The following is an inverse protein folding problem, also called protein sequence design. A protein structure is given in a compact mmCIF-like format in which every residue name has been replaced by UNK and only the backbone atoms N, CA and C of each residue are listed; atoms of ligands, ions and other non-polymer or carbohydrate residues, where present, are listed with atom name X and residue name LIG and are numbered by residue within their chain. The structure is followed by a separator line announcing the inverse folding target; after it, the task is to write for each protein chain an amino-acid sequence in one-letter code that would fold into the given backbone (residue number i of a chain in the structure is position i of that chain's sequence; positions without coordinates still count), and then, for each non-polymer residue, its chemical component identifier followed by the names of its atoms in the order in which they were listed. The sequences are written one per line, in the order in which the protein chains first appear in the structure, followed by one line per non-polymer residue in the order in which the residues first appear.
data_IF_091925427042
#
_entry.id   IF_091925427042
#
_cell.length_a   1.000
_cell.length_b   1.000
_cell.length_c   1.000
_cell.angle_alpha   90.00
_cell.angle_beta   90.00
_cell.angle_gamma   90.00
#
_symmetry.space_group_name_H-M   'P 1'
#
loop_
_entity.id
_entity.type
_entity.pdbx_description
1 polymer ?
#
# COMPACT_ATOMS: atom_id res chain seq x y z
N UNK A 1 -7.05 44.73 -57.70
CA UNK A 1 -7.24 43.26 -57.51
C UNK A 1 -6.29 42.68 -56.30
N UNK A 2 -7.22 42.47 -55.40
CA UNK A 2 -6.52 41.72 -53.95
C UNK A 2 -7.06 40.63 -54.04
N UNK A 3 -5.78 39.77 -53.80
CA UNK A 3 -5.79 38.53 -53.81
C UNK A 3 -6.02 38.29 -52.08
N UNK A 4 -6.94 37.62 -51.74
CA UNK A 4 -7.67 36.93 -50.42
C UNK A 4 -6.71 35.78 -50.46
N UNK A 5 -5.76 35.40 -50.49
CA UNK A 5 -5.00 34.19 -49.75
C UNK A 5 -6.21 33.62 -48.29
N UNK A 6 -7.22 32.70 -48.84
CA UNK A 6 -7.53 32.08 -47.37
C UNK A 6 -6.80 31.20 -46.87
N UNK A 7 -6.48 31.16 -45.60
CA UNK A 7 -5.38 30.34 -45.09
C UNK A 7 -6.59 29.05 -44.73
N UNK A 8 -6.83 27.94 -45.18
CA UNK A 8 -7.47 26.61 -44.81
C UNK A 8 -6.07 26.09 -44.05
N UNK A 9 -6.61 26.32 -42.89
CA UNK A 9 -6.08 25.53 -41.50
C UNK A 9 -6.85 24.55 -41.87
N UNK A 10 -6.52 23.69 -42.04
CA UNK A 10 -6.72 21.59 -42.09
C UNK A 10 -7.40 21.72 -40.43
N UNK A 11 -8.42 21.47 -40.02
CA UNK A 11 -8.90 20.91 -38.64
C UNK A 11 -7.92 20.12 -38.21
N UNK A 12 -7.12 20.11 -37.59
CA UNK A 12 -5.99 19.44 -36.59
C UNK A 12 -7.10 18.56 -36.13
N UNK A 13 -6.76 17.19 -37.01
CA UNK A 13 -7.73 16.16 -35.99
C UNK A 13 -7.24 15.31 -34.68
N UNK A 14 -7.73 16.32 -33.75
CA UNK A 14 -7.78 16.00 -32.29
C UNK A 14 -7.63 14.61 -32.29
N UNK A 15 -6.32 14.00 -31.81
CA UNK A 15 -6.48 12.79 -31.54
C UNK A 15 -7.47 12.28 -30.68
N UNK A 16 -8.35 11.33 -31.10
CA UNK A 16 -9.23 11.27 -29.93
C UNK A 16 -8.60 9.92 -29.03
N UNK A 17 -8.54 9.67 -28.17
CA UNK A 17 -8.26 8.39 -27.00
C UNK A 17 -9.44 7.88 -26.51
N UNK A 18 -9.33 6.75 -26.76
CA UNK A 18 -10.48 5.80 -26.04
C UNK A 18 -9.88 4.91 -24.94
N UNK A 19 -10.27 4.87 -23.69
CA UNK A 19 -9.81 4.00 -22.70
C UNK A 19 -10.75 4.08 -21.57
N UNK A 20 -10.09 4.34 -20.41
CA UNK A 20 -10.78 4.58 -19.24
C UNK A 20 -9.76 4.76 -17.96
N UNK A 21 -10.45 5.25 -16.94
CA UNK A 21 -9.85 5.69 -15.44
C UNK A 21 -10.39 5.21 -14.88
N UNK A 22 -8.77 4.40 -13.89
CA UNK A 22 -9.13 3.73 -12.81
C UNK A 22 -8.86 4.70 -11.58
N UNK A 23 -9.59 4.49 -10.32
CA UNK A 23 -9.21 4.82 -9.39
C UNK A 23 -9.02 3.74 -7.91
N UNK A 24 -7.78 3.80 -7.77
CA UNK A 24 -7.52 2.17 -6.45
C UNK A 24 -8.01 2.96 -5.30
N UNK A 25 -8.88 2.48 -4.67
CA UNK A 25 -8.88 3.01 -3.12
C UNK A 25 -8.72 1.93 -2.31
N UNK A 26 -7.41 1.35 -1.21
CA UNK A 26 -7.34 0.80 -0.49
C UNK A 26 -7.41 1.38 1.09
N UNK A 27 -7.76 0.29 1.84
CA UNK A 27 -7.72 0.80 3.32
C UNK A 27 -7.12 -0.41 4.24
N UNK A 28 -6.18 -0.31 5.06
CA UNK A 28 -5.85 -1.17 6.05
C UNK A 28 -7.11 -1.70 7.27
N UNK A 29 -7.82 -3.07 6.93
CA UNK A 29 -8.91 -2.68 7.91
C UNK A 29 -8.86 -3.77 9.15
N UNK A 30 -7.79 -4.80 9.01
CA UNK A 30 -6.86 -6.24 10.34
C UNK A 30 -5.88 -6.38 9.89
N UNK A 31 -5.90 -7.61 10.69
CA UNK A 31 -4.35 -8.34 10.47
C UNK A 31 -4.90 -9.39 9.63
N UNK A 32 -5.69 -10.31 9.35
CA UNK A 32 -5.91 -11.08 8.35
C UNK A 32 -7.92 -10.78 8.28
N UNK A 33 -8.02 -11.20 6.68
CA UNK A 33 -9.40 -11.70 6.63
C UNK A 33 -8.93 -13.14 5.95
N UNK A 34 -10.63 -13.65 6.71
CA UNK A 34 -10.23 -15.65 6.49
C UNK A 34 -11.22 -15.47 5.28
N UNK A 35 -10.60 -15.58 4.23
CA UNK A 35 -11.45 -15.48 2.42
C UNK A 35 -12.19 -16.58 2.19
N UNK A 36 -11.78 -17.68 2.78
CA UNK A 36 -12.61 -19.24 2.71
C UNK A 36 -13.67 -18.97 3.19
N UNK A 37 -14.16 -18.12 4.30
CA UNK A 37 -15.24 -18.21 5.43
C UNK A 37 -16.12 -16.84 4.45
N UNK A 38 -15.52 -15.50 3.73
CA UNK A 38 -16.01 -14.70 3.23
C UNK A 38 -16.69 -15.12 1.90
N UNK A 39 -16.17 -15.76 0.87
CA UNK A 39 -16.54 -16.35 -0.21
C UNK A 39 -17.63 -16.84 0.28
N UNK A 40 -18.26 -17.93 1.09
CA UNK A 40 -19.41 -18.68 1.11
C UNK A 40 -20.19 -17.69 1.83
N UNK A 41 -20.00 -16.55 2.31
CA UNK A 41 -21.16 -16.16 2.76
C UNK A 41 -21.04 -14.85 2.46
N UNK A 42 -20.94 -14.51 0.93
CA UNK A 42 -21.12 -13.26 0.44
C UNK A 42 -21.28 -13.46 -0.97
N UNK A 43 -21.40 -15.05 -1.60
CA UNK A 43 -22.17 -15.13 -2.93
C UNK A 43 -20.97 -14.81 -3.74
N UNK A 44 -19.61 -14.09 -3.11
CA UNK A 44 -18.50 -13.35 -4.40
C UNK A 44 -17.75 -14.32 -5.27
N UNK A 45 -17.84 -13.75 -5.94
CA UNK A 45 -16.59 -14.42 -7.08
C UNK A 45 -15.15 -14.51 -7.06
N UNK A 46 -14.56 -15.23 -7.27
CA UNK A 46 -13.24 -15.49 -6.64
C UNK A 46 -12.65 -14.65 -8.09
N UNK A 47 -11.49 -14.19 -8.18
CA UNK A 47 -10.86 -13.64 -9.52
C UNK A 47 -10.32 -15.24 -9.52
N UNK A 48 -10.95 -15.07 -11.40
CA UNK A 48 -10.08 -16.67 -12.38
C UNK A 48 -9.15 -15.69 -12.27
N UNK A 49 -8.33 -17.10 -12.03
CA UNK A 49 -6.50 -16.70 -12.47
C UNK A 49 -7.10 -17.18 -13.97
N UNK A 50 -6.65 -16.27 -15.07
CA UNK A 50 -7.13 -16.53 -16.50
C UNK A 50 -6.32 -17.58 -16.66
N UNK A 51 -7.09 -18.64 -17.62
CA UNK A 51 -7.00 -19.70 -17.33
C UNK A 51 -6.09 -19.98 -18.99
N UNK A 52 -4.98 -20.60 -18.94
CA UNK A 52 -4.03 -20.75 -19.47
C UNK A 52 -4.41 -21.03 -21.52
N UNK A 53 -4.76 -20.35 -21.98
CA UNK A 53 -4.56 -20.24 -23.33
C UNK A 53 -4.47 -19.57 -24.45
N UNK A 54 -2.78 -19.91 -24.68
CA UNK A 54 -1.72 -18.84 -25.77
C UNK A 54 -1.27 -17.62 -24.77
N UNK A 55 -0.31 -17.73 -24.92
CA UNK A 55 1.04 -16.76 -25.07
C UNK A 55 1.05 -15.43 -24.70
N UNK A 56 0.33 -15.09 -23.64
CA UNK A 56 0.42 -13.37 -22.43
C UNK A 56 1.18 -13.91 -21.72
N UNK A 57 2.49 -13.30 -21.82
CA UNK A 57 3.66 -13.49 -20.33
C UNK A 57 2.90 -12.39 -19.10
N UNK A 58 2.09 -12.94 -18.60
CA UNK A 58 1.64 -12.23 -17.50
C UNK A 58 0.80 -12.76 -16.75
N UNK A 59 1.97 -13.76 -15.22
CA UNK A 59 0.45 -13.99 -14.39
C UNK A 59 1.19 -13.66 -12.79
N UNK A 60 0.09 -13.13 -12.24
CA UNK A 60 0.23 -12.32 -10.96
C UNK A 60 -0.59 -13.93 -10.26
N UNK A 61 -0.38 -15.05 -9.72
CA UNK A 61 -0.66 -16.07 -8.69
C UNK A 61 -0.68 -15.25 -7.88
N UNK A 62 -1.73 -15.19 -6.50
CA UNK A 62 -2.05 -15.20 -5.91
C UNK A 62 -2.01 -16.21 -5.07
N UNK A 63 -1.27 -16.62 -3.48
CA UNK A 63 -1.15 -17.43 -2.99
C UNK A 63 -2.72 -18.03 -2.53
N UNK A 64 -3.18 -17.11 -2.22
CA UNK A 64 -4.97 -16.85 -1.52
C UNK A 64 -5.59 -16.05 -2.76
N UNK A 65 -6.22 -15.75 -3.76
CA UNK A 65 -6.98 -14.78 -4.93
C UNK A 65 -7.76 -14.13 -4.02
N UNK A 66 -8.09 -12.82 -3.95
CA UNK A 66 -9.11 -12.20 -2.94
C UNK A 66 -9.93 -12.05 -3.42
N UNK A 67 -10.92 -12.28 -2.86
CA UNK A 67 -12.88 -12.36 -2.92
C UNK A 67 -13.47 -10.79 -3.78
N UNK A 68 -14.17 -11.22 -4.53
CA UNK A 68 -14.10 -9.62 -5.47
C UNK A 68 -15.54 -9.85 -5.24
N UNK A 69 -16.33 -8.44 -4.95
CA UNK A 69 -17.93 -8.21 -5.22
C UNK A 69 -18.10 -6.89 -5.86
N UNK A 70 -19.08 -7.01 -7.06
CA UNK A 70 -19.54 -5.60 -7.39
C UNK A 70 -20.37 -4.40 -6.11
N UNK A 71 -19.94 -3.07 -6.50
CA UNK A 71 -19.98 -2.23 -6.14
C UNK A 71 -21.40 -1.37 -6.65
N UNK A 72 -22.18 -0.31 -6.38
CA UNK A 72 -23.24 0.22 -6.84
C UNK A 72 -21.76 1.07 -7.24
N UNK A 73 -22.73 1.68 -8.51
CA UNK A 73 -22.02 2.93 -8.83
C UNK A 73 -21.86 4.24 -8.30
N UNK A 74 -20.50 4.43 -7.84
CA UNK A 74 -20.57 6.02 -7.66
C UNK A 74 -20.94 7.30 -8.19
N UNK A 75 -21.55 8.08 -7.78
CA UNK A 75 -21.89 9.33 -8.72
C UNK A 75 -20.68 10.15 -7.99
N UNK A 76 -20.12 11.49 -8.78
CA UNK A 76 -19.49 12.08 -8.11
C UNK A 76 -20.46 13.34 -8.28
N UNK A 77 -20.03 14.52 -7.54
CA UNK A 77 -20.94 16.06 -7.52
C UNK A 77 -20.32 16.22 -9.22
N UNK A 78 -20.06 16.10 -9.95
CA UNK A 78 -19.33 16.55 -11.47
C UNK A 78 -20.36 15.52 -12.36
N UNK A 79 -21.30 14.97 -11.42
CA UNK A 79 -22.64 14.14 -12.28
C UNK A 79 -21.51 12.49 -12.87
N UNK A 80 -20.52 12.71 -13.42
CA UNK A 80 -19.99 11.27 -13.80
C UNK A 80 -19.79 10.39 -12.65
N UNK A 81 -20.32 8.91 -13.19
CA UNK A 81 -20.53 7.60 -13.10
C UNK A 81 -19.84 6.67 -12.66
N UNK A 82 -18.99 6.18 -11.54
CA UNK A 82 -18.44 5.14 -11.93
C UNK A 82 -18.85 3.53 -11.28
N UNK A 83 -18.59 3.00 -12.45
CA UNK A 83 -19.12 1.70 -11.77
C UNK A 83 -17.74 1.21 -10.81
N UNK A 84 -18.16 0.07 -10.08
CA UNK A 84 -17.28 -0.43 -8.94
C UNK A 84 -17.25 -1.92 -8.53
N UNK A 85 -16.20 -2.24 -7.76
CA UNK A 85 -15.57 -3.43 -7.39
C UNK A 85 -14.97 -3.29 -6.50
N UNK A 86 -15.28 -4.06 -4.89
CA UNK A 86 -14.20 -4.03 -3.94
C UNK A 86 -13.54 -5.64 -3.92
N UNK A 87 -12.42 -5.37 -4.06
CA UNK A 87 -11.60 -7.05 -3.15
C UNK A 87 -11.06 -7.12 -2.41
N UNK A 88 -11.18 -8.13 -1.63
CA UNK A 88 -10.88 -8.44 -0.16
C UNK A 88 -9.14 -9.37 -0.20
N UNK A 89 -8.49 -8.30 0.31
CA UNK A 89 -6.72 -9.48 0.30
C UNK A 89 -7.09 -10.24 1.48
N UNK A 90 -6.20 -11.57 2.12
CA UNK A 90 -5.95 -12.41 3.11
C UNK A 90 -5.34 -11.77 4.31
N UNK A 91 -4.37 -10.82 3.68
CA UNK A 91 -3.42 -9.92 4.66
C UNK A 91 -3.99 -8.60 5.15
N UNK A 92 -5.49 -8.68 5.19
CA UNK A 92 -6.08 -7.54 5.84
C UNK A 92 -6.54 -6.27 5.10
N UNK A 93 -6.19 -6.18 3.41
CA UNK A 93 -6.32 -5.28 3.07
C UNK A 93 -7.29 -5.14 2.08
N UNK A 94 -8.54 -4.32 2.05
CA UNK A 94 -9.81 -3.74 1.29
C UNK A 94 -9.54 -2.98 0.72
N UNK A 95 -9.40 -3.49 -0.84
CA UNK A 95 -9.33 -2.57 -2.51
C UNK A 95 -10.31 -2.45 -2.80
N UNK A 96 -11.09 -1.02 -3.05
CA UNK A 96 -11.89 -0.81 -4.18
C UNK A 96 -11.22 0.12 -4.97
N UNK A 97 -12.08 -0.94 -6.85
CA UNK A 97 -11.49 0.01 -7.80
C UNK A 97 -12.80 0.37 -8.34
N UNK A 98 -12.93 1.97 -8.52
CA UNK A 98 -14.34 2.44 -9.22
C UNK A 98 -13.37 2.91 -10.60
N UNK A 99 -14.25 2.20 -12.12
CA UNK A 99 -13.70 2.93 -13.05
C UNK A 99 -14.76 3.86 -14.27
N UNK A 100 -14.22 4.74 -14.63
CA UNK A 100 -14.87 5.44 -15.90
C UNK A 100 -14.42 5.28 -16.50
N UNK A 101 -15.46 5.19 -18.10
CA UNK A 101 -15.09 5.02 -19.74
C UNK A 101 -14.70 6.50 -19.98
N UNK A 102 -13.86 6.60 -20.85
CA UNK A 102 -13.29 7.90 -21.28
C UNK A 102 -12.87 7.84 -22.62
N UNK A 103 -13.42 8.55 -23.45
CA UNK A 103 -13.37 9.14 -24.77
C UNK A 103 -13.34 10.55 -24.89
N UNK A 104 -12.54 11.00 -25.35
CA UNK A 104 -11.22 12.99 -25.20
C UNK A 104 -10.42 12.83 -25.95
N UNK A 105 -10.08 14.21 -25.76
CA UNK A 105 -8.38 14.34 -26.56
C UNK A 105 -7.32 14.50 -24.93
N UNK A 106 -6.07 14.45 -25.23
CA UNK A 106 -4.98 14.89 -24.46
C UNK A 106 -5.57 15.37 -23.12
N UNK A 107 -5.79 17.17 -23.71
CA UNK A 107 -6.10 17.96 -23.00
C UNK A 107 -7.89 18.15 -21.72
N UNK A 108 -8.37 17.20 -22.50
CA UNK A 108 -9.25 16.52 -21.47
C UNK A 108 -8.54 15.24 -20.19
N UNK A 109 -8.37 14.56 -20.98
CA UNK A 109 -7.08 13.50 -20.02
C UNK A 109 -6.51 13.87 -18.77
N UNK A 110 -5.44 15.35 -19.76
CA UNK A 110 -4.79 16.07 -18.11
C UNK A 110 -6.28 16.68 -17.39
N UNK A 111 -6.84 17.47 -17.71
CA UNK A 111 -8.05 18.51 -16.84
C UNK A 111 -8.50 17.03 -16.03
N UNK A 112 -8.47 15.96 -16.60
CA UNK A 112 -9.58 14.70 -15.27
C UNK A 112 -8.37 14.12 -14.45
N UNK A 113 -7.51 14.05 -14.60
CA UNK A 113 -6.27 13.95 -14.14
C UNK A 113 -5.74 14.46 -13.17
N UNK A 114 -5.53 15.66 -13.36
CA UNK A 114 -5.50 17.02 -12.23
C UNK A 114 -6.36 17.09 -10.78
N UNK A 115 -8.00 17.08 -11.59
CA UNK A 115 -9.30 17.02 -11.02
C UNK A 115 -9.15 15.83 -9.60
N UNK A 116 -9.26 14.40 -10.21
CA UNK A 116 -8.92 13.39 -9.59
C UNK A 116 -7.99 13.51 -8.46
N UNK A 117 -6.88 13.39 -9.23
CA UNK A 117 -5.27 13.26 -8.08
C UNK A 117 -5.64 14.32 -6.76
N UNK A 118 -6.03 15.83 -7.24
CA UNK A 118 -6.41 16.73 -6.35
C UNK A 118 -7.55 17.21 -5.57
N UNK A 119 -8.82 17.04 -6.42
CA UNK A 119 -9.34 17.89 -6.14
C UNK A 119 -10.78 17.41 -5.41
N UNK A 120 -10.48 15.57 -5.57
CA UNK A 120 -11.47 14.63 -5.09
C UNK A 120 -11.28 14.03 -4.04
N UNK A 121 -11.72 13.92 -3.02
CA UNK A 121 -11.14 12.85 -2.16
C UNK A 121 -12.18 11.81 -2.08
N UNK A 122 -11.38 10.46 -2.72
CA UNK A 122 -12.10 9.74 -2.70
C UNK A 122 -12.35 8.68 -1.27
N UNK A 123 -11.52 8.35 -0.89
CA UNK A 123 -11.04 7.79 0.07
C UNK A 123 -12.41 8.09 1.34
N UNK A 124 -12.57 9.53 2.04
CA UNK A 124 -13.58 9.61 2.51
C UNK A 124 -14.87 9.26 2.25
N UNK A 125 -15.39 9.66 0.80
CA UNK A 125 -16.47 9.10 0.10
C UNK A 125 -16.92 6.95 0.24
N UNK A 126 -15.46 7.15 0.39
CA UNK A 126 -15.80 5.38 -0.28
C UNK A 126 -15.51 4.57 1.06
N UNK A 127 -14.72 5.39 1.96
CA UNK A 127 -14.69 4.92 3.54
C UNK A 127 -15.84 4.09 4.20
N UNK A 128 -17.04 5.07 4.16
CA UNK A 128 -18.42 4.21 4.69
C UNK A 128 -19.19 3.26 3.97
N UNK A 129 -18.79 3.19 2.51
CA UNK A 129 -19.24 1.87 1.73
C UNK A 129 -18.73 0.82 2.34
N UNK A 130 -17.05 0.95 2.46
CA UNK A 130 -16.57 0.22 2.77
C UNK A 130 -16.89 -0.55 4.38
N UNK A 131 -17.17 -0.06 5.33
CA UNK A 131 -17.45 -0.34 6.44
C UNK A 131 -18.90 -0.21 6.49
N UNK A 132 -19.66 -0.58 6.01
CA UNK A 132 -21.03 -1.13 5.61
C UNK A 132 -20.91 -2.30 5.17
N UNK A 133 -19.99 -2.62 4.24
CA UNK A 133 -19.47 -3.97 3.25
C UNK A 133 -19.10 -4.90 4.53
N UNK A 134 -18.38 -4.36 5.31
CA UNK A 134 -17.33 -5.42 6.35
C UNK A 134 -18.02 -5.10 7.81
N UNK A 135 -19.16 -4.66 7.75
CA UNK A 135 -20.16 -5.23 8.86
C UNK A 135 -20.56 -6.47 8.81
N UNK A 136 -20.99 -6.73 7.44
CA UNK A 136 -21.54 -8.62 6.90
C UNK A 136 -19.95 -9.56 7.24
N UNK A 137 -18.97 -9.25 7.10
CA UNK A 137 -18.00 -9.45 7.23
C UNK A 137 -17.01 -9.47 8.80
N UNK A 138 -17.55 -9.01 9.66
CA UNK A 138 -16.88 -8.29 10.94
C UNK A 138 -16.06 -10.25 11.61
N UNK A 139 -17.55 -11.22 10.99
CA UNK A 139 -17.05 -12.19 11.91
C UNK A 139 -15.42 -13.30 10.72
N UNK A 140 -15.55 -12.53 10.41
CA UNK A 140 -14.04 -13.01 9.13
C UNK A 140 -13.14 -12.33 9.71
N UNK A 141 -12.90 -11.24 10.05
CA UNK A 141 -11.84 -10.19 10.32
C UNK A 141 -11.03 -11.14 11.61
N UNK A 142 -10.00 -11.17 11.78
CA UNK A 142 -8.57 -11.18 12.83
C UNK A 142 -7.94 -10.12 13.31
N UNK A 143 -8.55 -9.64 14.66
CA UNK A 143 -7.58 -8.34 14.92
C UNK A 143 -8.24 -6.98 14.39
N UNK A 144 -9.34 -7.06 14.29
CA UNK A 144 -9.45 -5.36 13.33
C UNK A 144 -9.27 -4.26 13.99
N UNK A 145 -8.91 -3.26 13.38
CA UNK A 145 -8.45 -2.45 13.53
C UNK A 145 -9.15 -1.18 13.98
N UNK A 146 -9.06 -0.54 14.76
CA UNK A 146 -10.21 0.61 15.49
C UNK A 146 -10.08 1.60 13.95
N UNK A 147 -9.00 2.13 14.01
CA UNK A 147 -8.02 3.18 12.77
C UNK A 147 -7.93 3.20 11.79
N UNK A 148 -8.22 2.90 10.58
CA UNK A 148 -7.94 2.32 9.13
C UNK A 148 -6.76 3.93 8.67
N UNK A 149 -6.05 3.25 7.88
CA UNK A 149 -4.93 3.64 7.31
C UNK A 149 -5.82 3.64 5.41
N UNK A 150 -5.39 4.48 4.84
CA UNK A 150 -6.15 4.50 3.19
C UNK A 150 -5.16 5.24 2.58
N UNK A 151 -4.82 4.41 0.95
CA UNK A 151 -4.00 4.78 0.27
C UNK A 151 -4.82 4.97 -1.49
N UNK A 152 -4.84 5.90 -2.20
CA UNK A 152 -5.48 6.33 -2.97
C UNK A 152 -4.49 6.30 -4.56
N UNK A 153 -4.71 5.28 -5.63
CA UNK A 153 -4.22 5.35 -6.75
C UNK A 153 -4.63 5.91 -8.02
N UNK A 154 -3.99 6.43 -9.03
CA UNK A 154 -5.25 6.45 -10.26
C UNK A 154 -4.53 5.93 -11.05
N UNK A 155 -5.29 5.10 -12.36
CA UNK A 155 -4.53 4.52 -13.79
C UNK A 155 -5.60 5.18 -14.89
N UNK A 156 -4.91 6.34 -15.49
CA UNK A 156 -5.03 6.19 -16.79
C UNK A 156 -4.92 5.16 -17.88
N UNK A 157 -5.92 4.39 -17.97
CA UNK A 157 -5.48 3.57 -18.99
C UNK A 157 -6.10 4.51 -20.26
N UNK A 158 -5.38 3.98 -21.56
CA UNK A 158 -5.47 4.79 -22.86
C UNK A 158 -5.53 2.83 -23.60
N UNK A 159 -6.64 2.26 -24.46
CA UNK A 159 -6.56 1.61 -24.66
C UNK A 159 -6.48 1.57 -26.91
N UNK A 160 -7.10 2.65 -26.82
CA UNK A 160 -7.01 3.38 -28.33
C UNK A 160 -7.01 4.64 -28.72
N UNK A 161 -5.68 5.19 -29.35
CA UNK A 161 -5.16 6.17 -29.81
C UNK A 161 -5.50 6.67 -31.52
N UNK A 162 -6.11 7.67 -31.92
CA UNK A 162 -6.39 7.68 -33.42
C UNK A 162 -4.53 7.54 -34.09
N UNK A 163 -4.90 7.03 -34.91
CA UNK A 163 -3.84 6.72 -35.70
C UNK A 163 -2.86 5.65 -35.44
N UNK A 164 -3.13 4.91 -34.10
CA UNK A 164 -2.43 3.40 -33.74
C UNK A 164 -1.06 3.87 -33.49
N UNK A 165 -0.80 4.79 -33.29
CA UNK A 165 0.69 4.90 -32.30
C UNK A 165 1.10 3.74 -32.10
N UNK A 166 2.84 3.84 -32.40
CA UNK A 166 3.66 3.01 -31.30
C UNK A 166 3.66 3.50 -30.24
N UNK A 167 4.03 2.33 -28.89
CA UNK A 167 4.33 3.36 -27.72
C UNK A 167 5.24 4.23 -27.45
N UNK A 168 6.82 4.03 -28.72
CA UNK A 168 7.62 4.90 -28.65
C UNK A 168 7.30 6.29 -29.65
N UNK A 169 6.21 6.37 -30.51
CA UNK A 169 5.86 7.30 -30.97
C UNK A 169 4.72 8.01 -30.05
N UNK A 170 4.07 7.37 -29.72
CA UNK A 170 3.44 8.19 -28.32
C UNK A 170 3.93 8.46 -27.21
N UNK A 171 5.21 8.37 -26.79
CA UNK A 171 5.66 8.72 -26.06
C UNK A 171 6.81 10.25 -26.12
N UNK A 172 6.88 9.81 -26.88
CA UNK A 172 7.80 10.94 -28.00
C UNK A 172 7.11 12.07 -28.22
N UNK A 173 5.82 12.01 -28.82
CA UNK A 173 5.21 13.20 -29.12
C UNK A 173 3.95 14.16 -28.08
N UNK A 174 4.01 13.02 -27.21
CA UNK A 174 2.93 13.55 -25.89
C UNK A 174 4.09 13.90 -24.21
N UNK A 175 5.14 13.69 -24.89
CA UNK A 175 5.72 13.65 -23.47
C UNK A 175 5.03 14.38 -22.25
N UNK A 176 4.84 15.32 -22.51
CA UNK A 176 4.14 16.70 -22.03
C UNK A 176 2.80 15.85 -21.10
N UNK A 177 1.94 15.70 -21.99
CA UNK A 177 1.21 15.54 -21.60
C UNK A 177 0.94 13.93 -21.13
N UNK A 178 1.44 13.22 -20.97
CA UNK A 178 2.04 11.88 -20.35
C UNK A 178 2.46 12.24 -18.58
N UNK A 179 3.39 12.87 -18.98
CA UNK A 179 3.85 13.47 -17.45
C UNK A 179 3.11 14.62 -16.54
N UNK A 180 2.26 14.98 -17.43
CA UNK A 180 0.86 16.02 -16.58
C UNK A 180 0.11 15.10 -16.32
N UNK A 181 -0.21 13.74 -17.02
CA UNK A 181 -1.23 12.75 -16.45
C UNK A 181 -0.25 12.32 -15.39
N UNK A 182 0.64 11.76 -15.05
CA UNK A 182 1.09 11.26 -14.59
C UNK A 182 1.32 11.79 -12.93
N UNK A 183 1.95 13.36 -12.99
CA UNK A 183 1.45 14.06 -11.93
C UNK A 183 0.80 14.47 -11.50
N UNK A 184 -0.60 14.78 -12.53
CA UNK A 184 -1.95 15.16 -12.16
C UNK A 184 -1.76 16.70 -11.96
N UNK A 185 -0.81 17.22 -12.99
CA UNK A 185 -0.81 18.71 -12.83
C UNK A 185 -1.13 19.10 -14.35
N UNK A 186 -1.66 20.50 -13.88
CA UNK A 186 -2.17 21.12 -15.78
C UNK A 186 -1.06 22.37 -15.41
N UNK A 187 0.12 22.08 -15.25
CA UNK A 187 0.67 23.01 -15.37
C UNK A 187 1.88 22.47 -16.79
N UNK A 188 2.61 23.56 -17.25
CA UNK A 188 3.55 22.93 -18.31
C UNK A 188 5.06 22.57 -17.73
N UNK A 189 5.09 21.35 -17.14
CA UNK A 189 6.39 20.78 -16.67
C UNK A 189 7.41 21.19 -17.28
N UNK A 190 8.91 20.97 -16.65
CA UNK A 190 10.24 21.37 -16.81
C UNK A 190 10.43 20.19 -17.75
N UNK A 191 11.62 20.28 -18.69
CA UNK A 191 12.50 19.36 -19.45
C UNK A 191 12.65 18.02 -18.33
N UNK A 192 13.32 19.02 -17.26
CA UNK A 192 13.99 17.93 -16.76
C UNK A 192 12.91 17.36 -15.96
N UNK A 193 12.03 17.88 -15.68
CA UNK A 193 11.16 17.03 -15.01
C UNK A 193 9.44 15.83 -15.87
N UNK A 194 9.87 16.61 -17.06
CA UNK A 194 9.54 15.74 -18.05
C UNK A 194 10.19 14.18 -18.27
N UNK A 195 11.44 14.50 -18.25
CA UNK A 195 12.08 13.56 -18.12
C UNK A 195 12.77 12.25 -17.19
N UNK A 196 12.32 13.22 -16.18
CA UNK A 196 12.28 11.73 -14.61
C UNK A 196 11.36 11.26 -14.85
N UNK A 197 9.61 11.74 -14.72
CA UNK A 197 8.39 11.07 -15.42
C UNK A 197 8.67 10.11 -16.24
N UNK A 198 9.60 9.97 -17.75
CA UNK A 198 9.81 8.99 -18.82
C UNK A 198 10.66 8.16 -18.29
N UNK A 199 11.37 8.33 -17.25
CA UNK A 199 12.18 7.42 -16.56
C UNK A 199 11.52 6.17 -16.25
N UNK A 200 10.39 6.46 -15.34
CA UNK A 200 9.91 5.41 -15.35
C UNK A 200 8.71 4.70 -16.17
N UNK A 201 9.01 4.32 -17.40
CA UNK A 201 8.63 3.88 -18.46
C UNK A 201 8.79 2.59 -18.90
N UNK A 202 8.44 1.41 -18.74
CA UNK A 202 8.62 0.24 -19.45
C UNK A 202 7.35 -0.39 -20.00
N UNK A 203 7.73 -1.26 -21.01
CA UNK A 203 7.18 -1.49 -22.39
C UNK A 203 7.83 -3.04 -22.74
N UNK A 204 6.40 -3.87 -23.01
CA UNK A 204 7.06 -5.31 -23.76
C UNK A 204 7.16 -5.45 -25.13
N UNK A 205 5.72 -4.87 -25.37
CA UNK A 205 5.91 -4.85 -27.05
C UNK A 205 6.24 -3.90 -27.80
N UNK A 206 6.17 -3.32 -28.88
CA UNK A 206 5.64 -1.74 -29.48
C UNK A 206 4.69 -1.33 -29.61
N UNK A 207 3.65 -1.54 -28.88
CA UNK A 207 2.24 -1.46 -28.87
C UNK A 207 1.99 -0.99 -27.33
N UNK A 208 2.55 -1.31 -26.63
CA UNK A 208 2.15 -0.84 -25.30
C UNK A 208 3.46 -0.42 -24.27
N UNK A 209 3.06 0.44 -23.58
CA UNK A 209 4.08 1.29 -22.04
C UNK A 209 2.96 1.85 -21.37
N UNK A 210 3.74 1.40 -20.17
CA UNK A 210 3.31 1.82 -18.53
C UNK A 210 4.27 3.16 -18.34
N UNK A 211 4.35 3.80 -17.96
CA UNK A 211 4.54 5.42 -17.12
C UNK A 211 3.73 5.16 -16.07
N UNK A 212 4.95 5.27 -14.29
CA UNK A 212 4.42 4.90 -13.31
C UNK A 212 4.91 5.89 -12.38
N UNK A 213 4.20 6.45 -11.89
CA UNK A 213 4.29 7.62 -10.89
C UNK A 213 4.36 7.37 -9.27
N UNK A 214 3.78 8.43 -8.58
CA UNK A 214 3.82 7.86 -7.42
C UNK A 214 2.05 7.74 -7.16
N UNK A 215 1.46 8.53 -7.30
CA UNK A 215 0.27 8.73 -6.88
C UNK A 215 -0.32 8.44 -8.48
N UNK A 216 -0.11 8.40 -9.78
CA UNK A 216 -0.84 7.79 -10.88
C UNK A 216 0.22 6.71 -12.12
N UNK A 217 -0.08 6.02 -12.92
CA UNK A 217 0.26 5.56 -13.68
C UNK A 217 -1.02 6.10 -15.07
N UNK A 218 -0.07 6.45 -15.93
CA UNK A 218 -0.32 6.06 -17.37
C UNK A 218 0.00 5.03 -18.00
N UNK A 219 -1.08 4.49 -19.03
CA UNK A 219 -1.03 2.90 -19.69
C UNK A 219 -1.58 3.08 -21.06
N UNK A 220 -1.04 2.16 -21.78
CA UNK A 220 -0.83 2.74 -23.27
C UNK A 220 -1.02 1.04 -23.67
N UNK A 221 -2.25 0.32 -23.30
CA UNK A 221 -2.02 -0.97 -24.18
C UNK A 221 -3.96 -1.68 -24.48
N UNK A 222 -4.00 -2.74 -24.98
CA UNK A 222 -4.95 -3.21 -25.21
C UNK A 222 -5.85 -3.49 -24.09
N UNK A 223 -7.04 -3.88 -23.75
CA UNK A 223 -7.86 -4.00 -21.86
C UNK A 223 -6.99 -5.51 -21.22
N UNK A 224 -6.86 -6.95 -22.23
CA UNK A 224 -6.20 -7.78 -21.81
C UNK A 224 -4.63 -7.80 -21.68
N UNK A 225 -4.17 -7.16 -22.32
CA UNK A 225 -2.56 -6.57 -21.43
C UNK A 225 -2.24 -5.56 -20.52
N UNK A 226 -3.34 -4.11 -20.29
CA UNK A 226 -2.96 -4.01 -19.07
C UNK A 226 -3.65 -4.21 -18.05
N UNK A 227 -4.66 -5.79 -17.94
CA UNK A 227 -5.11 -6.42 -16.62
C UNK A 227 -3.93 -6.73 -15.27
N UNK A 228 -2.77 -7.10 -16.49
CA UNK A 228 -1.27 -7.46 -15.14
C UNK A 228 -0.88 -6.61 -14.80
N UNK A 229 -0.59 -5.30 -15.79
CA UNK A 229 -0.15 -4.01 -14.72
C UNK A 229 -1.08 -3.21 -13.75
N UNK A 230 -2.27 -3.32 -14.13
CA UNK A 230 -3.21 -2.92 -12.81
C UNK A 230 -3.19 -3.73 -11.52
N UNK A 231 -3.62 -4.84 -11.70
CA UNK A 231 -3.13 -5.74 -10.47
C UNK A 231 -1.55 -5.65 -9.98
N UNK A 232 -0.81 -5.18 -10.86
CA UNK A 232 0.81 -5.10 -10.13
C UNK A 232 0.67 -3.46 -9.67
N UNK A 233 0.14 -3.24 -10.07
CA UNK A 233 0.16 -1.47 -9.15
C UNK A 233 -1.17 -1.77 -7.63
N UNK A 234 -2.35 -2.10 -7.98
CA UNK A 234 -2.90 -2.73 -7.40
C UNK A 234 -2.53 -3.05 -5.52
N UNK A 235 -1.41 -3.74 -6.22
CA UNK A 235 -1.04 -4.62 -5.42
C UNK A 235 0.31 -3.76 -5.02
N UNK A 236 1.05 -3.03 -5.57
CA UNK A 236 2.64 -1.99 -4.84
C UNK A 236 2.13 -1.38 -4.26
N UNK A 237 0.52 -0.78 -4.34
CA UNK A 237 0.13 0.27 -3.53
C UNK A 237 -0.26 -0.45 -2.13
N UNK A 238 -1.27 -1.33 -1.87
CA UNK A 238 -1.56 -2.37 -0.71
C UNK A 238 -0.68 -2.77 0.01
N UNK A 239 0.71 -2.90 -0.43
CA UNK A 239 2.20 -3.36 0.10
C UNK A 239 2.56 -2.20 1.09
N UNK A 240 2.47 -0.89 0.11
CA UNK A 240 2.56 0.38 0.56
C UNK A 240 2.02 0.47 2.20
N UNK A 241 0.78 0.28 1.75
CA UNK A 241 -0.54 0.48 2.88
C UNK A 241 -0.05 -0.32 3.80
N UNK A 242 0.53 -1.26 3.83
CA UNK A 242 0.82 -2.71 5.02
C UNK A 242 2.06 -2.11 5.75
N UNK A 243 3.05 -1.78 4.95
CA UNK A 243 4.37 -0.43 5.79
C UNK A 243 4.11 0.36 6.52
N UNK A 244 3.47 1.20 5.99
CA UNK A 244 3.03 2.22 6.56
C UNK A 244 2.30 1.74 8.24
N UNK A 245 1.31 1.07 8.27
CA UNK A 245 0.97 1.19 8.99
C UNK A 245 1.76 0.44 10.08
N UNK A 246 2.57 -1.09 9.60
CA UNK A 246 3.87 -1.10 10.62
C UNK A 246 4.57 -0.03 11.15
N UNK A 247 4.86 0.65 10.33
CA UNK A 247 5.80 2.27 10.25
C UNK A 247 5.09 3.17 11.83
N UNK A 248 3.53 2.97 11.57
CA UNK A 248 2.79 3.89 12.40
C UNK A 248 2.88 3.30 13.80
N UNK A 249 2.46 2.05 14.05
CA UNK A 249 2.23 0.52 14.93
C UNK A 249 3.89 0.65 15.52
N UNK A 250 5.45 0.91 15.12
CA UNK A 250 6.51 0.57 15.44
C UNK A 250 6.51 1.37 16.03
N UNK A 251 6.13 2.36 16.08
CA UNK A 251 6.16 3.78 16.46
C UNK A 251 5.55 4.24 17.22
N UNK A 252 4.18 4.09 17.85
CA UNK A 252 3.35 3.92 19.09
C UNK A 252 4.07 3.74 20.31
N UNK A 253 4.09 2.22 19.80
CA UNK A 253 5.29 1.43 20.82
C UNK A 253 6.26 1.63 21.20
N UNK A 254 6.98 2.11 20.01
CA UNK A 254 8.16 2.97 20.62
C UNK A 254 8.31 4.08 21.99
N UNK A 255 7.20 4.92 21.46
CA UNK A 255 7.16 6.17 22.09
C UNK A 255 6.68 5.65 23.34
N UNK A 256 5.94 4.69 23.62
CA UNK A 256 5.64 4.00 24.91
C UNK A 256 6.38 3.30 25.64
N UNK A 257 7.41 2.55 25.04
CA UNK A 257 8.67 2.17 25.40
C UNK A 257 9.90 3.48 26.03
N UNK A 258 9.89 4.27 25.27
CA UNK A 258 10.34 5.44 25.67
C UNK A 258 10.03 6.11 26.96
N UNK A 259 8.85 6.50 27.40
CA UNK A 259 8.11 6.83 28.20
C UNK A 259 8.11 5.83 29.30
N UNK A 260 8.36 4.50 29.82
CA UNK A 260 8.54 3.68 30.56
C UNK A 260 9.95 4.06 31.11
N UNK A 261 10.73 3.61 30.28
CA UNK A 261 11.91 4.03 30.55
C UNK A 261 12.74 5.55 31.08
N UNK A 262 12.04 6.78 30.78
CA UNK A 262 12.17 8.05 31.41
C UNK A 262 11.43 7.98 32.79
N UNK A 263 10.54 7.12 33.31
CA UNK A 263 9.58 7.37 34.42
C UNK A 263 10.06 6.50 35.16
N UNK A 264 11.71 6.51 35.48
CA UNK A 264 12.47 5.95 36.42
C UNK A 264 12.36 5.75 38.06
N UNK A 265 11.35 6.58 39.08
CA UNK A 265 11.32 6.39 39.81
C UNK A 265 9.61 5.97 40.94
N UNK A 266 10.22 4.53 40.91
CA UNK A 266 9.19 3.99 42.00
C UNK A 266 9.28 2.08 42.49
N UNK A 267 8.69 1.82 43.21
CA UNK A 267 8.69 0.08 43.05
C UNK A 267 7.98 -0.83 42.09
N UNK A 268 7.23 -0.22 41.48
CA UNK A 268 6.46 -0.59 40.70
C UNK A 268 6.89 -0.69 39.13
N UNK A 269 8.23 0.18 38.66
CA UNK A 269 8.93 0.56 37.37
C UNK A 269 9.28 -0.63 37.03
N UNK A 270 10.21 -1.91 37.63
CA UNK A 270 10.44 -2.48 36.93
C UNK A 270 9.60 -3.79 36.68
N UNK A 271 8.20 -3.77 37.67
CA UNK A 271 7.49 -5.11 36.75
C UNK A 271 6.54 -4.20 35.48
N UNK A 272 6.26 -2.50 35.45
CA UNK A 272 6.40 -2.14 34.15
C UNK A 272 6.76 -2.41 33.04
N UNK A 273 8.77 -2.10 33.62
CA UNK A 273 9.27 -2.89 32.38
C UNK A 273 9.12 -4.11 31.85
N UNK A 274 9.09 -5.30 32.58
CA UNK A 274 9.35 -6.44 32.43
C UNK A 274 7.87 -6.90 31.38
N UNK A 275 6.93 -6.27 32.12
CA UNK A 275 5.42 -6.16 31.03
C UNK A 275 5.54 -5.42 29.14
N UNK A 276 6.02 -4.31 29.98
CA UNK A 276 6.57 -3.61 27.92
C UNK A 276 7.51 -4.51 27.81
N UNK A 277 8.31 -4.90 27.76
CA UNK A 277 9.36 -5.68 27.13
C UNK A 277 8.47 -7.11 26.88
N UNK A 278 7.68 -7.84 27.51
CA UNK A 278 7.12 -9.12 26.76
C UNK A 278 5.90 -8.53 25.78
N UNK A 279 5.47 -7.32 25.93
CA UNK A 279 4.01 -6.71 24.55
C UNK A 279 5.10 -6.34 23.27
N UNK A 280 6.17 -5.26 23.48
CA UNK A 280 7.16 -4.88 22.88
C UNK A 280 7.74 -6.60 21.96
N UNK A 281 8.14 -7.75 22.83
CA UNK A 281 8.64 -8.95 22.07
C UNK A 281 7.37 -9.43 20.82
N UNK A 282 6.02 -9.77 21.81
CA UNK A 282 4.79 -10.16 21.18
C UNK A 282 4.60 -9.59 19.50
N UNK A 283 4.82 -7.74 19.78
CA UNK A 283 4.04 -7.07 18.09
C UNK A 283 5.91 -7.54 17.32
N UNK A 284 7.01 -7.62 18.14
CA UNK A 284 8.18 -7.87 17.11
C UNK A 284 7.89 -9.24 16.33
N UNK A 285 7.15 -10.25 17.10
CA UNK A 285 6.94 -11.40 16.25
C UNK A 285 5.27 -11.10 15.11
N UNK A 286 4.84 -10.58 15.37
CA UNK A 286 3.69 -10.29 14.83
C UNK A 286 4.15 -9.29 13.76
N UNK A 287 4.78 -8.40 13.77
CA UNK A 287 4.73 -7.60 12.14
C UNK A 287 5.68 -8.41 11.49
N UNK A 288 6.92 -8.98 11.91
CA UNK A 288 7.60 -9.81 11.18
C UNK A 288 6.96 -11.07 10.30
N UNK A 289 6.40 -11.77 11.17
CA UNK A 289 5.23 -12.32 10.50
C UNK A 289 4.37 -12.35 9.39
N UNK A 290 3.52 -10.79 9.23
CA UNK A 290 2.77 -10.13 9.03
C UNK A 290 4.47 -9.30 7.66
N UNK A 291 4.86 -9.15 7.69
CA UNK A 291 5.52 -8.61 6.59
C UNK A 291 6.54 -9.38 5.29
N UNK A 292 6.39 -11.00 6.31
CA UNK A 292 6.71 -12.07 5.38
C UNK A 292 5.69 -12.52 4.51
N UNK A 293 4.00 -12.23 5.26
CA UNK A 293 3.41 -12.74 4.47
C UNK A 293 3.05 -11.76 3.66
N UNK A 294 3.19 -10.56 3.64
CA UNK A 294 2.77 -9.30 2.58
C UNK A 294 3.82 -9.26 1.62
N UNK A 295 5.41 -9.93 1.37
CA UNK A 295 6.31 -9.86 0.35
C UNK A 295 5.83 -11.33 -0.42
N UNK A 296 5.17 -12.49 0.36
CA UNK A 296 5.07 -14.02 -0.69
C UNK A 296 3.55 -14.01 -1.07
N UNK A 297 2.93 -12.59 -0.98
CA UNK A 297 1.48 -12.89 -1.40
C UNK A 297 1.08 -12.99 -3.01
N UNK A 298 2.45 -12.18 -3.40
CA UNK A 298 2.85 -12.61 -5.09
C UNK A 298 4.29 -13.29 -4.89
N UNK A 299 3.68 -14.44 -5.89
CA UNK A 299 4.85 -15.41 -6.70
C UNK A 299 4.77 -15.53 -7.85
N UNK A 300 6.20 -14.11 -8.41
CA UNK A 300 6.54 -14.25 -10.10
C UNK A 300 6.99 -15.65 -10.30
N UNK A 301 5.65 -16.29 -10.72
CA UNK A 301 6.29 -17.92 -11.38
C UNK A 301 6.95 -17.45 -12.89
N UNK A 302 7.82 -17.60 -13.38
CA UNK A 302 8.63 -17.01 -14.50
C UNK A 302 8.16 -16.15 -15.44
N UNK A 303 7.46 -15.08 -14.94
CA UNK A 303 7.41 -13.64 -15.93
C UNK A 303 8.42 -12.69 -15.39
N UNK A 304 9.58 -12.44 -16.25
CA UNK A 304 10.71 -11.59 -15.91
C UNK A 304 9.55 -10.34 -16.18
N UNK A 305 9.17 -10.01 -16.81
CA UNK A 305 8.58 -8.56 -17.46
C UNK A 305 7.53 -8.35 -16.42
N UNK A 306 6.56 -8.96 -15.94
CA UNK A 306 5.89 -9.04 -14.43
C UNK A 306 6.36 -8.34 -13.55
N UNK A 307 7.71 -9.46 -13.29
CA UNK A 307 8.79 -8.97 -12.10
C UNK A 307 9.22 -7.89 -12.41
N UNK A 308 9.53 -7.19 -13.04
CA UNK A 308 10.36 -6.03 -13.45
C UNK A 308 9.19 -4.77 -13.16
N UNK A 309 8.06 -4.74 -13.69
CA UNK A 309 7.21 -3.77 -13.65
C UNK A 309 6.78 -3.62 -12.46
N UNK A 310 6.23 -5.22 -11.48
CA UNK A 310 5.85 -4.93 -9.83
C UNK A 310 7.35 -3.58 -9.36
N UNK A 311 8.25 -4.53 -9.58
CA UNK A 311 9.61 -3.77 -9.18
C UNK A 311 9.58 -1.72 -8.89
N UNK A 312 9.56 -1.87 -10.35
CA UNK A 312 9.18 -0.70 -10.89
C UNK A 312 8.17 0.21 -10.46
N UNK A 313 6.96 -0.42 -10.05
CA UNK A 313 5.78 0.63 -9.41
C UNK A 313 5.85 0.13 -8.26
N UNK A 314 6.81 -0.49 -7.34
CA UNK A 314 6.93 -0.78 -5.59
C UNK A 314 8.13 0.12 -5.40
N UNK A 315 8.79 0.67 -6.19
CA UNK A 315 10.16 1.84 -6.24
C UNK A 315 9.35 3.30 -6.53
N UNK A 316 8.50 3.34 -7.12
CA UNK A 316 7.83 4.54 -7.43
C UNK A 316 6.60 4.91 -6.13
N UNK A 317 5.64 3.87 -5.81
CA UNK A 317 5.26 4.18 -4.85
C UNK A 317 5.56 4.32 -3.58
N UNK A 318 6.50 3.89 -3.51
CA UNK A 318 7.92 4.43 -2.19
C UNK A 318 7.53 2.60 -1.29
N UNK A 319 7.66 1.62 -1.58
CA UNK A 319 7.48 0.33 -0.69
C UNK A 319 8.70 -0.23 -0.19
N UNK A 320 9.94 0.20 -0.82
CA UNK A 320 11.33 0.00 -0.01
C UNK A 320 11.80 0.84 1.00
N UNK A 321 11.25 2.10 0.54
CA UNK A 321 11.73 3.24 1.97
C UNK A 321 10.67 2.82 3.41
N UNK A 322 9.83 2.47 2.82
CA UNK A 322 8.85 2.31 3.85
C UNK A 322 9.15 1.00 5.21
N UNK A 323 9.53 -0.38 3.64
CA UNK A 323 10.23 -1.51 4.79
C UNK A 323 11.53 -1.23 5.05
N UNK A 324 12.38 -0.20 4.35
CA UNK A 324 13.46 0.08 5.22
C UNK A 324 13.64 0.71 6.45
N UNK A 325 12.09 1.39 6.34
CA UNK A 325 12.08 2.12 7.80
C UNK A 325 11.23 1.46 8.99
N UNK A 326 10.93 0.34 8.15
CA UNK A 326 9.78 -0.94 9.72
C UNK A 326 11.00 -1.88 10.09
N UNK A 327 12.20 -2.17 8.63
CA UNK A 327 13.46 -2.90 9.06
C UNK A 327 14.08 -2.39 10.41
N UNK A 328 14.76 -0.88 10.49
CA UNK A 328 15.12 -0.21 11.21
C UNK A 328 14.71 0.08 12.43
N UNK A 329 13.56 0.48 12.61
CA UNK A 329 12.26 0.46 13.98
C UNK A 329 12.65 -1.13 14.71
N UNK A 330 12.13 -2.23 13.59
CA UNK A 330 12.31 -3.52 14.70
C UNK A 330 13.40 -3.62 14.90
N UNK A 331 14.59 -3.75 14.17
CA UNK A 331 15.98 -3.55 15.18
C UNK A 331 16.04 -2.30 16.56
N UNK A 332 16.07 -1.36 16.33
CA UNK A 332 15.69 -0.33 17.34
C UNK A 332 14.79 -1.41 18.49
N UNK A 333 13.76 -1.84 18.26
CA UNK A 333 12.87 -2.46 19.58
C UNK A 333 13.57 -3.69 19.58
N UNK A 334 14.20 -4.22 18.78
CA UNK A 334 15.45 -6.06 19.48
C UNK A 334 16.11 -5.17 20.44
N UNK A 335 16.93 -4.61 20.30
CA UNK A 335 17.90 -3.49 21.09
C UNK A 335 17.38 -2.94 22.57
N UNK A 336 15.94 -2.45 22.16
CA UNK A 336 15.46 -1.98 23.08
C UNK A 336 14.92 -3.20 24.43
N UNK A 337 14.34 -4.50 23.43
CA UNK A 337 13.96 -5.40 24.32
C UNK A 337 15.12 -6.47 24.91
N UNK A 338 16.30 -6.33 24.49
CA UNK A 338 17.94 -6.58 25.31
C UNK A 338 18.05 -6.21 26.28
N UNK A 339 17.88 -4.45 26.15
CA UNK A 339 18.23 -3.90 27.01
C UNK A 339 17.69 -3.74 28.53
N UNK A 340 16.39 -3.74 28.16
CA UNK A 340 14.95 -4.25 29.36
C UNK A 340 15.30 -5.48 29.52
N UNK A 341 15.36 -6.34 29.49
CA UNK A 341 15.64 -7.94 29.85
C UNK A 341 17.26 -7.94 30.53
N UNK A 342 18.19 -7.41 30.14
CA UNK A 342 19.33 -7.00 31.03
C UNK A 342 18.96 -6.37 32.24
N UNK A 343 18.34 -4.64 32.16
CA UNK A 343 17.89 -4.31 33.38
C UNK A 343 16.78 -4.88 34.72
N UNK A 344 16.25 -5.81 33.68
CA UNK A 344 15.75 -6.65 34.63
C UNK A 344 16.45 -7.76 35.18
N UNK A 345 17.35 -8.53 34.32
CA UNK A 345 17.66 -9.64 35.40
C UNK A 345 18.49 -9.13 36.37
N UNK A 346 20.01 -7.79 36.14
CA UNK A 346 20.21 -7.46 36.65
C UNK A 346 19.82 -6.51 38.17
N UNK A 347 18.63 -6.18 38.35
CA UNK A 347 17.65 -6.03 39.28
C UNK A 347 17.60 -7.16 40.21
N UNK A 348 16.88 -8.58 39.52
CA UNK A 348 16.82 -9.82 40.10
C UNK A 348 18.02 -10.28 41.30
N UNK A 349 19.08 -9.98 40.20
CA UNK A 349 20.50 -10.63 40.76
C UNK A 349 20.96 -10.02 42.18
N UNK A 350 20.70 -8.35 42.15
CA UNK A 350 20.47 -7.31 42.93
C UNK A 350 19.84 -7.74 44.39
N UNK A 351 18.35 -8.40 43.66
CA UNK A 351 17.62 -8.28 44.79
C UNK A 351 17.72 -10.05 45.56
N UNK A 352 18.62 -10.70 45.11
CA UNK A 352 18.72 -12.06 45.67
C UNK A 352 19.70 -11.79 46.45
N UNK A 353 20.83 -11.31 46.00
CA UNK A 353 22.21 -10.80 47.08
C UNK A 353 21.65 -9.83 47.90
N UNK A 354 20.91 -9.29 47.53
CA UNK A 354 19.90 -8.12 49.31
C UNK A 354 19.33 -9.38 50.39
N UNK A 355 19.20 -9.92 49.56
CA UNK A 355 17.73 -11.11 50.38
C UNK A 355 18.97 -11.54 51.06
N UNK A 356 20.01 -12.62 50.63
CA UNK A 356 21.47 -13.51 51.26
C UNK A 356 21.97 -12.76 52.23
N UNK A 357 22.01 -11.38 51.91
CA UNK A 357 22.93 -10.48 53.18
C UNK A 357 21.15 -10.11 54.13
N UNK A 358 20.11 -9.67 54.42
CA UNK A 358 19.76 -9.91 55.19
C UNK A 358 19.20 -11.11 55.58
N UNK A 359 19.24 -11.98 55.51
CA UNK A 359 19.29 -13.39 55.92
C UNK A 359 20.35 -13.84 56.57
N UNK A 360 21.95 -13.29 56.30
CA UNK A 360 23.32 -13.38 57.04
C UNK A 360 23.00 -12.52 58.40
N UNK A 361 22.35 -11.26 58.48
CA UNK A 361 22.52 -10.55 59.10
C UNK A 361 21.11 -10.57 60.27
N UNK A 362 20.14 -11.50 59.87
CA UNK A 362 19.42 -12.02 60.70
C UNK A 362 19.71 -12.88 61.51
N UNK A 363 20.54 -14.20 60.80
CA UNK A 363 21.41 -15.40 61.49
C UNK A 363 22.42 -14.37 62.94
N UNK A 364 23.09 -13.81 62.20
CA UNK A 364 24.18 -13.09 62.98
C UNK A 364 23.29 -12.46 64.54
N UNK A 365 21.99 -11.57 63.80
CA UNK A 365 21.51 -11.01 64.98
C UNK A 365 21.08 -12.16 66.19
N UNK A 366 20.64 -13.22 65.80
CA UNK A 366 20.22 -14.54 66.66
C UNK A 366 21.51 -15.34 67.09
N UNK A 367 22.61 -15.26 66.59
CA UNK A 367 23.63 -15.74 67.31
C UNK A 367 24.39 -15.17 68.32
N UNK A 368 24.12 -13.50 68.08
CA UNK A 368 24.45 -12.73 69.14
C UNK A 368 23.82 -12.59 70.62
N UNK A 369 22.32 -12.54 69.97
CA UNK A 369 21.23 -12.69 70.91
C UNK A 369 21.00 -14.10 71.81
N UNK A 370 21.49 -15.19 71.29
CA UNK A 370 21.17 -16.58 71.78
C UNK A 370 22.55 -16.99 73.03
N UNK A 371 23.43 -16.37 73.01
CA UNK A 371 24.24 -16.68 74.15
C UNK A 371 23.96 -16.07 75.67
N UNK A 372 23.66 -16.85 76.22
CA UNK A 372 23.16 -16.50 77.69
C UNK A 372 24.68 -16.40 77.93
N UNK A 373 25.40 -16.25 78.95
CA UNK A 373 26.55 -15.87 79.52
C UNK A 373 26.23 -17.35 80.61
#
# INVERSE_FOLDING_TARGET
MLNTVLNDAAPSIALSLNGSVLVLIQFDVCEELRLDRLQQAVSARTVQQPSIKHSVPAYVRYQRPPVVEPLEALVLESGERLEGEIKYYDYGVVSVVYQLPFSGDWESLVRLASRWVWDVDFASRVEPIVRQRLERAASFMVKPYARWLSEDYFIFHVREAAGTPTAAELTRDHVLQIAQIVRGDLLNLSVGECTEVMHSQISYYTSDVAVIGWNAAFLYDSAAGAETAIQLLEYANSQLLEFRHYDELLTEILDGVYDSLEQKTGTFARWRLARSATSLHTVLLDVAELTEHADNAIKFLSDMFAARLYKLAAAKVGVPDYKDLVAQKLKTAEDLYDYMIEQFNQSRAFFLEATVVLILLIELFYLFRGRPM
#
